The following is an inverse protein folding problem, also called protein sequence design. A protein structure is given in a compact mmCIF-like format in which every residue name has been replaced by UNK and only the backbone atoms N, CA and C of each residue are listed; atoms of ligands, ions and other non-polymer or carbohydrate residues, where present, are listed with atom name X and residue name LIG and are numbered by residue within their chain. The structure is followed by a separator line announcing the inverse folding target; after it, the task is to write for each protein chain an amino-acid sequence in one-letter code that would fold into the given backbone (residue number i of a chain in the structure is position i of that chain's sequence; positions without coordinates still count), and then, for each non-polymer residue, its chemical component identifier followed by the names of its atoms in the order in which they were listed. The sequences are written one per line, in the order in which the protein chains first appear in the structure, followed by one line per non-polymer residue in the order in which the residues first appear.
data_IF_067295638394
#
_entry.id   IF_067295638394
#
_cell.length_a   1.000
_cell.length_b   1.000
_cell.length_c   1.000
_cell.angle_alpha   90.00
_cell.angle_beta   90.00
_cell.angle_gamma   90.00
#
_symmetry.space_group_name_H-M   'P 1'
#
loop_
_entity.id
_entity.type
_entity.pdbx_description
1 polymer ?
#
# COMPACT_ATOMS: atom_id res chain seq x y z
N UNK A 1 31.55 -3.89 15.63
CA UNK A 1 30.51 -4.97 15.22
C UNK A 1 31.16 -6.17 15.24
N UNK A 2 32.54 -6.10 14.12
CA UNK A 2 32.90 -7.42 14.29
C UNK A 2 33.67 -7.92 15.28
N UNK A 3 34.48 -6.85 15.91
CA UNK A 3 34.62 -7.08 17.78
C UNK A 3 34.15 -7.59 18.66
N UNK A 4 32.66 -7.14 18.17
CA UNK A 4 31.36 -7.83 19.89
C UNK A 4 30.84 -8.80 19.29
N UNK A 5 31.46 -9.38 18.32
CA UNK A 5 30.59 -10.65 17.35
C UNK A 5 29.22 -10.29 16.70
N UNK A 6 28.84 -9.14 16.44
CA UNK A 6 27.97 -8.74 16.15
C UNK A 6 28.02 -8.29 14.49
N UNK A 7 26.83 -8.93 13.68
CA UNK A 7 26.97 -8.28 12.19
C UNK A 7 25.13 -7.42 12.08
N UNK A 8 25.55 -7.16 11.46
CA UNK A 8 24.64 -5.83 10.50
C UNK A 8 23.00 -6.52 10.79
N UNK A 9 22.74 -7.30 10.47
CA UNK A 9 21.26 -8.11 10.31
C UNK A 9 21.34 -8.44 11.92
N UNK A 10 21.85 -8.77 12.42
CA UNK A 10 21.78 -9.01 14.05
C UNK A 10 21.27 -7.69 15.11
N UNK A 11 21.99 -6.42 14.74
CA UNK A 11 21.99 -5.08 14.92
C UNK A 11 20.85 -4.95 14.35
N UNK A 12 20.53 -5.14 12.71
CA UNK A 12 19.07 -4.39 13.05
C UNK A 12 17.73 -5.11 13.67
N UNK A 13 18.18 -6.55 14.02
CA UNK A 13 16.75 -7.57 14.16
C UNK A 13 16.62 -7.12 15.52
N UNK A 14 17.21 -7.03 16.70
CA UNK A 14 17.59 -6.59 17.96
C UNK A 14 17.10 -5.17 17.88
N UNK A 15 17.84 -4.02 17.62
CA UNK A 15 16.84 -3.03 17.79
C UNK A 15 15.55 -2.76 17.29
N UNK A 16 15.44 -3.31 16.32
CA UNK A 16 13.84 -3.88 15.46
C UNK A 16 12.74 -4.50 16.19
N UNK A 17 12.99 -4.31 17.75
CA UNK A 17 11.97 -4.49 19.32
C UNK A 17 11.96 -5.86 19.49
N UNK A 18 13.12 -6.80 18.76
CA UNK A 18 13.17 -8.17 19.09
C UNK A 18 13.97 -8.42 20.63
N UNK A 19 14.42 -7.17 20.74
CA UNK A 19 15.42 -8.02 22.00
C UNK A 19 14.37 -7.04 23.29
N UNK A 20 13.84 -7.47 24.52
CA UNK A 20 13.18 -7.02 25.36
C UNK A 20 14.03 -5.87 26.23
N UNK A 21 15.22 -6.04 26.43
CA UNK A 21 16.00 -5.22 26.85
C UNK A 21 16.24 -4.05 26.23
N UNK A 22 16.77 -3.87 25.06
CA UNK A 22 16.63 -2.94 24.32
C UNK A 22 15.00 -2.10 23.94
N UNK A 23 13.89 -2.81 23.94
CA UNK A 23 12.42 -2.42 24.15
C UNK A 23 12.96 -1.23 24.92
N UNK A 24 13.05 -1.44 26.15
CA UNK A 24 12.86 -0.47 27.45
C UNK A 24 13.84 0.80 27.46
N UNK A 25 14.81 0.25 27.04
CA UNK A 25 16.50 1.03 27.03
C UNK A 25 16.37 2.41 26.40
N UNK A 26 16.51 3.75 26.92
CA UNK A 26 16.16 4.92 26.27
C UNK A 26 17.09 5.13 25.54
N UNK A 27 17.89 4.80 24.98
CA UNK A 27 19.16 5.20 23.96
C UNK A 27 18.50 4.67 22.58
N UNK A 28 18.13 3.16 22.81
CA UNK A 28 17.63 2.07 21.86
C UNK A 28 16.43 3.16 21.28
N UNK A 29 15.28 3.67 22.31
CA UNK A 29 14.24 4.43 22.23
C UNK A 29 14.91 5.23 20.91
N UNK A 30 15.43 6.12 21.45
CA UNK A 30 15.81 7.36 20.63
C UNK A 30 16.43 7.05 19.28
N UNK A 31 17.06 6.15 18.99
CA UNK A 31 18.18 6.23 18.17
C UNK A 31 17.15 5.01 17.25
N UNK A 32 15.61 4.50 17.70
CA UNK A 32 15.05 3.97 16.24
C UNK A 32 14.15 5.12 16.02
N UNK A 33 13.69 6.36 16.59
CA UNK A 33 12.43 6.98 16.94
C UNK A 33 13.78 8.06 15.41
N UNK A 34 14.34 8.55 15.95
CA UNK A 34 15.49 9.05 14.89
C UNK A 34 15.13 8.94 13.04
N UNK A 35 15.59 7.14 13.06
CA UNK A 35 15.38 6.38 12.02
C UNK A 35 14.10 6.71 11.76
N UNK A 36 12.86 6.24 12.28
CA UNK A 36 11.68 6.02 11.85
C UNK A 36 11.27 7.36 11.55
N UNK A 37 11.54 8.80 11.77
CA UNK A 37 10.63 9.88 11.43
C UNK A 37 12.09 10.85 10.57
N UNK A 38 13.29 10.16 9.99
CA UNK A 38 14.32 10.64 9.62
C UNK A 38 14.17 10.24 7.93
N UNK A 39 14.16 11.71 7.15
CA UNK A 39 13.90 12.04 5.73
C UNK A 39 14.77 10.65 4.78
N UNK A 40 15.61 10.23 5.49
CA UNK A 40 16.63 8.83 5.07
C UNK A 40 15.94 7.60 5.07
N UNK A 41 15.21 6.77 5.63
CA UNK A 41 14.86 5.88 5.98
C UNK A 41 13.94 5.57 4.75
N UNK A 42 13.29 6.16 4.19
CA UNK A 42 12.67 6.31 2.73
C UNK A 42 13.58 5.95 1.55
N UNK A 43 14.61 6.84 1.50
CA UNK A 43 15.96 6.67 0.56
C UNK A 43 16.51 4.93 0.68
N UNK A 44 16.49 4.68 2.31
CA UNK A 44 17.35 3.69 2.46
C UNK A 44 16.24 2.15 1.95
N UNK A 45 14.85 2.05 2.12
CA UNK A 45 14.12 1.23 1.86
C UNK A 45 14.14 1.45 0.02
N UNK A 46 14.38 2.37 -0.26
CA UNK A 46 14.43 2.65 -2.11
C UNK A 46 15.50 1.91 -2.39
N UNK A 47 16.72 2.20 -2.12
CA UNK A 47 18.22 1.87 -2.39
C UNK A 47 18.02 0.19 -2.04
N UNK A 48 17.64 -0.03 -0.94
CA UNK A 48 17.53 -1.84 -0.50
C UNK A 48 16.50 -2.13 -1.56
N UNK A 49 15.25 -1.63 -1.91
CA UNK A 49 14.35 -2.42 -3.13
C UNK A 49 15.19 -2.40 -4.51
N UNK A 50 15.96 -1.38 -4.87
CA UNK A 50 16.40 -1.17 -6.20
C UNK A 50 17.65 -0.91 -6.09
N UNK A 51 19.18 -1.29 -5.72
CA UNK A 51 20.96 -0.58 -5.38
C UNK A 51 20.75 -0.73 -6.53
N UNK A 52 21.65 0.48 -6.53
CA UNK A 52 22.81 1.28 -7.77
C UNK A 52 23.35 0.00 -8.23
N UNK A 53 23.24 0.05 -9.88
CA UNK A 53 23.69 -0.34 -10.26
C UNK A 53 24.88 -0.23 -10.96
N UNK A 54 26.65 -0.67 -10.80
CA UNK A 54 27.31 -0.11 -11.32
C UNK A 54 28.06 -0.76 -12.66
N UNK A 55 27.63 -0.45 -13.90
CA UNK A 55 28.35 -0.55 -14.89
C UNK A 55 29.41 -0.71 -15.26
N UNK A 56 29.73 -2.38 -14.42
CA UNK A 56 31.16 -3.32 -14.75
C UNK A 56 30.97 -4.19 -13.92
N UNK A 57 31.77 -5.11 -14.58
CA UNK A 57 31.83 -6.54 -14.45
C UNK A 57 32.29 -6.84 -12.75
N UNK A 58 31.23 -7.39 -12.01
CA UNK A 58 31.00 -7.88 -11.03
C UNK A 58 30.11 -8.59 -10.18
N UNK A 59 29.72 -8.90 -8.80
CA UNK A 59 28.74 -9.74 -8.83
C UNK A 59 27.71 -8.76 -8.63
N UNK A 60 26.72 -8.99 -9.10
CA UNK A 60 25.52 -8.50 -9.18
C UNK A 60 24.56 -7.91 -7.31
N UNK A 61 24.65 -6.98 -6.76
CA UNK A 61 24.64 -6.48 -5.10
C UNK A 61 22.96 -7.25 -5.55
N UNK A 62 22.92 -8.15 -4.24
CA UNK A 62 21.36 -9.00 -4.21
C UNK A 62 20.42 -7.63 -3.76
N UNK A 63 19.84 -6.67 -3.99
CA UNK A 63 18.62 -6.37 -3.43
C UNK A 63 17.38 -7.07 -2.71
N UNK A 64 16.68 -6.42 -1.81
CA UNK A 64 15.89 -6.86 -0.95
C UNK A 64 14.29 -6.57 -1.84
N UNK A 65 14.39 -6.96 -3.19
CA UNK A 65 13.36 -6.53 -4.37
C UNK A 65 12.16 -7.36 -3.83
N UNK A 66 12.57 -9.06 -3.69
CA UNK A 66 11.55 -9.74 -3.56
C UNK A 66 11.17 -9.57 -2.06
N UNK A 67 11.22 -9.70 -0.84
CA UNK A 67 11.46 -9.12 0.10
C UNK A 67 10.01 -8.36 0.20
N UNK A 68 10.67 -6.72 0.33
CA UNK A 68 10.15 -5.67 0.09
C UNK A 68 8.87 -5.76 -1.02
N UNK A 69 8.96 -6.57 -2.38
CA UNK A 69 7.52 -6.50 -3.08
C UNK A 69 6.68 -7.57 -1.89
N UNK A 70 6.95 -8.73 -1.37
CA UNK A 70 6.08 -9.68 -0.72
C UNK A 70 5.30 -8.74 0.11
N UNK A 71 6.47 -8.26 1.07
CA UNK A 71 5.56 -7.10 2.38
C UNK A 71 4.87 -6.36 2.07
N UNK A 72 5.28 -6.03 0.89
CA UNK A 72 4.16 -4.24 0.29
C UNK A 72 2.95 -4.92 -0.23
N UNK A 73 3.17 -6.09 -0.75
CA UNK A 73 1.72 -6.99 -1.09
C UNK A 73 0.78 -7.10 0.37
N UNK A 74 1.26 -7.63 0.99
CA UNK A 74 0.79 -8.05 2.35
C UNK A 74 0.32 -6.51 3.00
N UNK A 75 0.56 -5.98 3.52
CA UNK A 75 0.26 -4.70 3.65
C UNK A 75 -0.74 -4.16 2.74
N UNK A 76 -0.52 -3.98 1.24
CA UNK A 76 -1.66 -3.17 0.35
C UNK A 76 -2.91 -4.40 1.08
N UNK A 77 -2.99 -5.64 0.65
CA UNK A 77 -4.09 -6.63 0.84
C UNK A 77 -4.92 -6.03 1.90
N UNK A 78 -3.54 -5.66 3.32
CA UNK A 78 -4.25 -5.76 4.75
C UNK A 78 -5.47 -4.50 4.41
N UNK A 79 -4.86 -3.85 3.96
CA UNK A 79 -5.51 -2.21 3.72
C UNK A 79 -7.04 -2.65 3.05
N UNK A 80 -6.65 -3.04 1.81
CA UNK A 80 -7.33 -3.51 0.43
C UNK A 80 -8.40 -4.28 1.71
N UNK A 81 -8.60 -5.13 2.02
CA UNK A 81 -9.73 -5.74 2.71
C UNK A 81 -10.36 -5.49 3.96
N UNK A 82 -10.30 -4.28 4.53
CA UNK A 82 -10.48 -3.71 5.43
C UNK A 82 -11.35 -2.60 4.73
N UNK A 83 -10.95 -1.82 3.65
CA UNK A 83 -11.79 -0.89 2.92
C UNK A 83 -13.01 -1.86 2.00
N UNK A 84 -12.73 -2.90 1.55
CA UNK A 84 -13.67 -3.76 0.73
C UNK A 84 -14.69 -3.81 2.04
N UNK A 85 -14.62 -4.08 3.21
CA UNK A 85 -15.32 -4.82 3.89
C UNK A 85 -16.31 -3.51 4.31
N UNK A 86 -15.74 -2.05 4.62
CA UNK A 86 -16.55 -0.56 5.05
C UNK A 86 -17.80 -0.45 3.66
N UNK A 87 -16.96 -1.02 2.15
CA UNK A 87 -17.82 -1.04 0.88
C UNK A 87 -18.73 -2.16 0.61
N UNK A 88 -18.96 -3.05 1.46
CA UNK A 88 -19.96 -4.29 1.75
C UNK A 88 -20.71 -3.58 2.46
N UNK A 89 -20.53 -3.15 4.14
CA UNK A 89 -21.43 -2.83 4.90
C UNK A 89 -22.41 -1.65 4.06
N UNK A 90 -21.85 -0.73 3.30
CA UNK A 90 -22.80 0.31 2.91
C UNK A 90 -23.77 -0.26 1.54
N UNK A 91 -23.35 -1.54 1.13
CA UNK A 91 -23.78 -1.96 -0.52
C UNK A 91 -24.88 -2.98 0.10
N UNK A 92 -24.55 -3.26 1.27
CA UNK A 92 -25.86 -4.30 1.88
C UNK A 92 -26.89 -3.26 2.24
N UNK A 93 -27.74 -3.70 1.63
CA UNK A 93 -29.45 -3.77 2.07
C UNK A 93 -30.30 -4.59 2.47
N UNK A 94 -31.51 -5.02 3.05
CA UNK A 94 -31.96 -5.92 3.36
C UNK A 94 -33.18 -5.79 1.65
N UNK A 95 -33.40 -7.11 0.87
CA UNK A 95 -34.50 -6.79 -0.31
C UNK A 95 -35.85 -6.41 0.31
N UNK A 96 -36.20 -6.06 2.06
CA UNK A 96 -37.64 -5.49 2.27
C UNK A 96 -37.15 -4.33 2.32
N UNK A 97 -35.69 -3.53 2.37
CA UNK A 97 -35.43 -2.23 2.48
C UNK A 97 -35.21 -1.31 1.14
N UNK A 98 -35.40 -2.23 -0.53
CA UNK A 98 -35.08 -1.72 -1.75
C UNK A 98 -36.36 -1.53 -2.25
N UNK A 99 -37.28 -0.41 -2.51
CA UNK A 99 -38.20 0.10 -3.13
C UNK A 99 -37.79 0.28 -4.38
N UNK A 100 -38.92 0.31 -5.70
CA UNK A 100 -38.24 -0.11 -6.80
C UNK A 100 -38.00 1.92 -7.40
N UNK A 101 -38.31 2.67 -6.68
CA UNK A 101 -38.41 4.57 -6.71
C UNK A 101 -36.92 4.14 -6.22
N UNK A 102 -36.34 4.15 -4.92
CA UNK A 102 -35.21 3.99 -4.40
C UNK A 102 -33.86 3.60 -5.50
N UNK A 103 -34.35 2.58 -6.39
CA UNK A 103 -33.52 1.94 -7.09
C UNK A 103 -33.03 2.97 -7.72
N UNK A 104 -34.27 3.33 -8.86
CA UNK A 104 -34.60 4.25 -9.75
C UNK A 104 -33.81 5.88 -9.50
N UNK A 105 -33.61 6.06 -8.04
CA UNK A 105 -33.00 7.01 -7.37
C UNK A 105 -31.19 7.31 -7.18
N UNK A 106 -30.81 6.23 -7.19
CA UNK A 106 -29.46 5.38 -7.16
C UNK A 106 -28.99 6.72 -8.27
N UNK A 107 -27.96 7.96 -7.49
CA UNK A 107 -26.89 8.53 -8.53
C UNK A 107 -25.70 7.91 -8.55
N UNK A 108 -25.21 7.36 -9.83
CA UNK A 108 -23.68 6.86 -9.98
C UNK A 108 -22.59 7.75 -8.86
N UNK A 109 -22.75 9.14 -9.09
CA UNK A 109 -21.66 10.25 -8.44
C UNK A 109 -21.54 10.14 -7.66
N UNK A 110 -23.07 9.85 -6.25
CA UNK A 110 -22.70 9.91 -5.24
C UNK A 110 -22.31 8.44 -4.76
N UNK A 111 -22.34 7.51 -5.48
CA UNK A 111 -22.10 6.31 -4.96
C UNK A 111 -20.10 6.15 -5.45
N UNK A 112 -19.94 6.69 -6.30
CA UNK A 112 -18.60 6.95 -6.74
C UNK A 112 -17.61 7.56 -5.59
N UNK A 113 -18.23 8.73 -4.82
CA UNK A 113 -17.81 9.66 -4.25
C UNK A 113 -17.71 8.94 -2.96
N UNK A 114 -18.92 8.33 -2.50
CA UNK A 114 -18.85 7.22 -1.13
C UNK A 114 -18.29 6.44 -0.79
N UNK A 115 -17.44 5.32 -2.38
CA UNK A 115 -16.84 4.18 -2.76
C UNK A 115 -15.42 4.90 -2.50
N UNK A 116 -15.07 5.85 -2.99
CA UNK A 116 -13.90 6.43 -2.94
C UNK A 116 -13.46 6.93 -1.94
N UNK A 117 -14.47 7.77 -0.78
CA UNK A 117 -14.16 8.12 0.60
C UNK A 117 -14.77 6.59 1.53
N UNK A 118 -14.89 5.90 1.27
CA UNK A 118 -14.64 4.33 2.11
C UNK A 118 -13.08 3.59 1.52
N UNK A 119 -12.83 3.65 0.05
CA UNK A 119 -12.00 2.66 -0.39
C UNK A 119 -10.72 3.70 -1.39
N UNK A 120 -10.52 4.25 -0.39
CA UNK A 120 -9.43 5.42 -1.76
C UNK A 120 -8.65 4.39 -2.02
N UNK A 121 -7.78 3.44 -1.53
CA UNK A 121 -6.44 2.35 -1.91
C UNK A 121 -7.06 1.89 -2.62
N UNK A 122 -7.88 0.87 -2.66
CA UNK A 122 -8.84 0.42 -3.48
C UNK A 122 -9.34 0.92 -5.06
N UNK A 123 -9.63 2.08 -5.21
CA UNK A 123 -10.40 3.12 -5.33
C UNK A 123 -8.85 3.46 -6.43
N UNK A 124 -7.58 3.83 -5.70
CA UNK A 124 -6.70 4.54 -6.45
C UNK A 124 -5.83 3.26 -7.85
N UNK A 125 -5.88 1.86 -7.04
CA UNK A 125 -5.31 0.63 -7.20
C UNK A 125 -6.21 0.34 -8.69
N UNK A 126 -7.13 0.51 -8.61
CA UNK A 126 -8.20 -0.16 -10.01
C UNK A 126 -8.28 0.75 -10.92
N UNK A 127 -8.21 2.62 -10.72
CA UNK A 127 -7.90 3.48 -11.31
C UNK A 127 -6.48 3.34 -12.07
N UNK A 128 -5.20 2.98 -11.07
CA UNK A 128 -3.58 2.52 -12.10
C UNK A 128 -4.12 1.31 -12.70
N UNK A 129 -4.72 0.30 -12.62
CA UNK A 129 -4.95 -1.30 -13.21
C UNK A 129 -5.98 -0.50 -14.58
N UNK A 130 -6.69 0.21 -14.50
CA UNK A 130 -7.67 0.74 -15.28
C UNK A 130 -6.90 1.36 -16.57
N UNK A 131 -5.99 2.58 -16.21
CA UNK A 131 -5.40 2.98 -17.08
C UNK A 131 -4.30 3.71 -17.18
N UNK A 132 -3.15 2.93 -18.24
CA UNK A 132 -1.75 3.13 -17.90
C UNK A 132 -1.57 4.63 -18.28
N UNK A 133 -0.66 5.09 -17.82
CA UNK A 133 -0.19 6.32 -18.09
C UNK A 133 0.20 7.41 -19.60
N UNK A 134 0.05 5.82 -20.49
CA UNK A 134 0.39 6.82 -22.13
C UNK A 134 -1.26 6.48 -22.55
N UNK A 135 -2.14 5.56 -21.95
CA UNK A 135 -3.75 5.63 -22.36
C UNK A 135 -4.51 6.88 -21.89
N UNK A 136 -3.39 7.71 -20.52
CA UNK A 136 -4.22 9.01 -19.75
C UNK A 136 -3.49 10.22 -21.17
N UNK A 137 -2.56 10.47 -21.13
CA UNK A 137 -1.93 11.47 -22.37
C UNK A 137 -2.95 11.77 -23.61
N UNK A 138 -3.72 10.48 -24.25
CA UNK A 138 -4.26 9.98 -25.37
C UNK A 138 -5.74 9.95 -25.28
N UNK A 139 -6.37 10.45 -24.31
CA UNK A 139 -7.74 10.00 -24.39
C UNK A 139 -8.55 11.76 -24.03
N UNK A 140 -9.07 11.77 -25.41
CA UNK A 140 -10.11 13.10 -25.22
C UNK A 140 -11.61 12.49 -24.67
N UNK A 141 -11.70 11.31 -24.40
CA UNK A 141 -13.38 11.49 -24.23
C UNK A 141 -13.94 10.49 -23.28
N UNK A 142 -12.94 9.71 -22.89
CA UNK A 142 -13.41 8.77 -21.32
C UNK A 142 -13.37 9.26 -20.65
N UNK A 143 -14.10 9.25 -19.28
CA UNK A 143 -14.04 9.23 -17.70
C UNK A 143 -13.41 8.11 -17.25
N UNK A 144 -12.24 8.37 -16.76
CA UNK A 144 -11.72 7.39 -16.12
C UNK A 144 -12.02 6.80 -14.59
N UNK A 145 -13.37 7.56 -14.16
CA UNK A 145 -13.85 7.62 -12.81
C UNK A 145 -14.51 6.49 -12.95
N UNK A 146 -15.41 6.45 -14.35
CA UNK A 146 -16.67 5.55 -14.76
C UNK A 146 -16.06 3.80 -14.72
N UNK A 147 -14.94 3.74 -14.93
CA UNK A 147 -14.07 2.35 -15.06
C UNK A 147 -13.62 1.77 -13.37
N UNK A 148 -13.90 2.30 -12.57
CA UNK A 148 -13.34 2.30 -11.29
C UNK A 148 -14.16 1.78 -10.98
N UNK A 149 -15.70 2.24 -10.99
CA UNK A 149 -17.42 1.46 -10.56
C UNK A 149 -17.03 -0.10 -10.98
N UNK A 150 -17.03 -0.21 -12.20
CA UNK A 150 -17.50 -1.36 -12.86
C UNK A 150 -16.64 -2.20 -12.71
N UNK A 151 -15.37 -2.23 -12.08
CA UNK A 151 -14.40 -3.02 -11.57
C UNK A 151 -15.07 -3.11 -10.31
N UNK A 152 -14.92 -2.29 -9.39
CA UNK A 152 -15.75 -2.38 -8.41
C UNK A 152 -16.70 -3.63 -8.10
N UNK A 153 -17.77 -3.41 -8.93
CA UNK A 153 -19.39 -3.92 -9.55
C UNK A 153 -19.32 -5.25 -9.33
N UNK A 154 -17.77 -5.81 -10.40
CA UNK A 154 -17.96 -7.43 -10.15
C UNK A 154 -16.74 -8.16 -8.85
N UNK A 155 -15.72 -7.00 -8.19
CA UNK A 155 -15.36 -7.47 -7.32
C UNK A 155 -15.95 -7.97 -6.03
N UNK A 156 -16.81 -6.90 -5.79
CA UNK A 156 -17.71 -7.19 -4.63
C UNK A 156 -19.01 -8.51 -5.19
#
# INVERSE_FOLDING_TARGET
MRSKDLDLPLLLWALSWNVPALVTDLLAKYERTSLLVSAELPDILSKWYKPPCEHRRGIKTMGASKTITQFSLDCVQTVANREMCKVGQFMQRSPDELSEEELLAIKWDDLKQTVRAKAPTVWSLLRRCSWTVKQHKRNTMKDPDSVGIHNFAFVC
#
